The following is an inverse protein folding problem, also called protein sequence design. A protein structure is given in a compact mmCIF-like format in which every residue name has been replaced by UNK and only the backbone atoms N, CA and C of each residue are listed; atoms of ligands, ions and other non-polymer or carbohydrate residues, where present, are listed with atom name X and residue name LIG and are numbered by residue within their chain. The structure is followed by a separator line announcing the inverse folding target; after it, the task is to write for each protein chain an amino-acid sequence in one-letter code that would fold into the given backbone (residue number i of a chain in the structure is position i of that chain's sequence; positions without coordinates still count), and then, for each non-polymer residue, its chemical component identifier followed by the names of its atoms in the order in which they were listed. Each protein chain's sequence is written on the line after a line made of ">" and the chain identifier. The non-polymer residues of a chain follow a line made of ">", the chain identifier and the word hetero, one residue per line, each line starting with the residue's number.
data_IF_848903962961
#
_entry.id   IF_848903962961
#
_cell.length_a   1.000
_cell.length_b   1.000
_cell.length_c   1.000
_cell.angle_alpha   90.00
_cell.angle_beta   90.00
_cell.angle_gamma   90.00
#
_symmetry.space_group_name_H-M   'P 1'
#
loop_
_entity.id
_entity.type
_entity.pdbx_description
1 polymer ?
#
# COMPACT_ATOMS: atom_id res chain seq x y z
N UNK A 1 18.68 7.91 12.50
CA UNK A 1 17.56 7.65 13.49
C UNK A 1 17.74 8.72 14.45
N UNK A 2 18.64 8.85 15.57
CA UNK A 2 19.10 9.52 16.45
C UNK A 2 18.84 11.09 16.42
N UNK A 3 19.71 11.58 15.25
CA UNK A 3 19.86 12.82 15.76
C UNK A 3 18.37 13.28 15.14
N UNK A 4 17.83 12.66 14.25
CA UNK A 4 16.07 12.99 13.74
C UNK A 4 15.06 12.87 14.34
N UNK A 5 15.49 11.81 15.70
CA UNK A 5 14.56 11.69 16.82
C UNK A 5 14.64 13.00 17.72
N UNK A 6 16.03 13.25 17.95
CA UNK A 6 16.76 14.46 18.84
C UNK A 6 16.16 15.59 18.33
N UNK A 7 15.92 16.41 17.31
CA UNK A 7 15.80 17.33 16.77
C UNK A 7 14.06 17.22 16.45
N UNK A 8 13.10 16.12 16.39
CA UNK A 8 11.97 15.91 15.95
C UNK A 8 10.68 15.71 17.31
N UNK A 9 11.99 15.22 18.38
CA UNK A 9 10.90 15.41 19.87
C UNK A 9 11.56 16.14 20.89
N UNK A 10 11.68 17.32 20.84
CA UNK A 10 12.27 18.17 22.28
C UNK A 10 11.52 17.81 23.69
N UNK A 11 12.58 18.01 24.21
CA UNK A 11 12.96 17.85 25.74
C UNK A 11 12.39 16.39 26.31
N UNK A 12 12.89 14.88 26.21
CA UNK A 12 12.98 13.80 26.46
C UNK A 12 13.98 13.34 27.12
N UNK A 13 14.46 13.26 27.84
CA UNK A 13 15.70 12.32 28.54
C UNK A 13 16.60 11.43 27.26
N UNK A 14 17.99 11.35 27.56
CA UNK A 14 18.85 10.67 26.39
C UNK A 14 18.56 9.34 26.40
N UNK A 15 17.86 8.59 27.71
CA UNK A 15 17.74 7.22 28.03
C UNK A 15 16.39 6.68 27.35
N UNK A 16 15.50 7.86 27.71
CA UNK A 16 14.21 7.73 27.12
C UNK A 16 14.18 7.78 25.37
N UNK A 17 14.73 8.64 24.86
CA UNK A 17 15.30 8.53 23.52
C UNK A 17 15.38 7.11 22.74
N UNK A 18 16.98 7.01 23.22
CA UNK A 18 17.50 5.67 22.98
C UNK A 18 16.75 4.46 22.93
N UNK A 19 15.87 4.69 24.13
CA UNK A 19 15.05 2.98 23.84
C UNK A 19 13.93 3.50 23.01
N UNK A 20 13.18 4.20 23.07
CA UNK A 20 12.52 4.95 21.51
C UNK A 20 13.25 4.56 20.30
N UNK A 21 14.26 4.63 20.32
CA UNK A 21 14.87 4.21 18.60
C UNK A 21 15.28 3.01 18.20
N UNK A 22 15.73 2.20 19.83
CA UNK A 22 15.89 0.82 19.89
C UNK A 22 14.33 0.28 19.54
N UNK A 23 13.99 0.37 20.24
CA UNK A 23 12.19 -0.26 20.08
C UNK A 23 12.00 -0.21 18.69
N UNK A 24 11.58 1.13 18.20
CA UNK A 24 11.58 1.53 16.54
C UNK A 24 11.90 0.95 15.32
N UNK A 25 13.82 0.41 15.49
CA UNK A 25 14.24 -0.32 15.10
C UNK A 25 13.89 -1.92 15.06
N UNK A 26 13.74 -2.01 16.38
CA UNK A 26 13.20 -3.75 16.12
C UNK A 26 12.07 -3.85 16.16
N UNK A 27 10.80 -3.06 15.61
CA UNK A 27 10.00 -3.30 15.73
C UNK A 27 9.78 -3.19 13.97
N UNK A 28 10.93 -2.83 13.62
CA UNK A 28 10.66 -2.56 12.02
C UNK A 28 12.37 -3.72 11.34
N UNK A 29 12.63 -5.15 11.96
CA UNK A 29 13.46 -5.89 11.66
C UNK A 29 14.60 -5.46 11.37
N UNK A 30 15.16 -4.27 11.97
CA UNK A 30 15.95 -3.10 11.45
C UNK A 30 17.53 -3.25 12.43
N UNK A 31 17.32 -3.94 13.86
CA UNK A 31 18.06 -3.68 15.09
C UNK A 31 19.18 -4.67 14.54
N UNK A 32 19.61 -5.73 13.82
CA UNK A 32 20.62 -6.03 13.19
C UNK A 32 22.07 -5.20 12.58
N UNK A 33 21.23 -4.22 12.03
CA UNK A 33 21.92 -2.94 11.07
C UNK A 33 21.68 -1.72 11.60
N UNK A 34 21.59 -1.68 13.06
CA UNK A 34 21.32 -0.29 13.44
C UNK A 34 23.28 0.55 13.41
N UNK A 35 24.12 0.06 13.41
CA UNK A 35 25.26 0.41 13.81
C UNK A 35 25.93 0.65 11.83
N UNK A 36 25.33 -0.01 10.93
CA UNK A 36 25.20 0.10 9.47
C UNK A 36 25.52 1.48 8.58
N UNK A 37 25.98 1.85 8.34
CA UNK A 37 25.98 3.35 7.53
C UNK A 37 24.99 2.22 6.25
N UNK A 38 24.36 3.77 6.12
CA UNK A 38 22.97 3.51 5.03
C UNK A 38 23.75 3.04 4.11
N UNK A 39 25.05 3.81 3.50
CA UNK A 39 25.30 3.92 2.04
C UNK A 39 24.72 4.92 1.05
N UNK A 40 25.33 4.86 -0.10
CA UNK A 40 24.76 5.81 -1.46
C UNK A 40 23.71 4.69 -2.22
N UNK A 41 23.62 5.34 -3.42
CA UNK A 41 22.88 4.65 -4.62
C UNK A 41 24.07 3.79 -5.29
N UNK A 42 25.24 4.37 -5.23
CA UNK A 42 26.38 3.50 -6.22
C UNK A 42 27.15 2.31 -4.72
N UNK A 43 26.78 2.62 -3.64
CA UNK A 43 27.23 1.94 -2.78
C UNK A 43 26.54 1.56 -1.50
N UNK A 44 25.56 0.65 -1.79
CA UNK A 44 24.71 0.60 -1.02
C UNK A 44 25.06 -0.78 0.03
N UNK A 45 25.01 -0.27 1.36
CA UNK A 45 25.38 -1.42 2.61
C UNK A 45 24.27 -1.87 2.89
N UNK A 46 23.05 -1.18 3.14
CA UNK A 46 21.61 -2.06 3.51
C UNK A 46 20.81 -2.25 1.98
N UNK A 47 19.83 -2.73 1.79
CA UNK A 47 19.07 -3.39 0.95
C UNK A 47 17.86 -2.36 1.03
N UNK A 48 17.45 -2.65 -0.15
CA UNK A 48 16.06 -1.55 -0.47
C UNK A 48 15.15 -1.39 0.43
N UNK A 49 14.56 -2.62 0.73
CA UNK A 49 13.55 -2.81 1.48
C UNK A 49 14.01 -2.58 3.25
N UNK A 50 15.01 -2.70 3.81
CA UNK A 50 15.78 -2.29 4.91
C UNK A 50 15.93 -0.34 4.69
N UNK A 51 15.85 0.04 3.72
CA UNK A 51 15.80 1.72 3.56
C UNK A 51 14.63 1.94 3.77
N UNK A 52 13.73 1.51 2.74
CA UNK A 52 12.33 1.23 3.29
C UNK A 52 11.95 1.89 3.97
N UNK A 53 11.65 0.85 5.31
CA UNK A 53 11.66 0.41 6.91
C UNK A 53 12.03 1.67 7.71
N UNK A 54 13.58 2.09 7.40
CA UNK A 54 14.12 2.89 8.07
C UNK A 54 13.86 4.11 8.07
N UNK A 55 13.38 4.46 6.00
CA UNK A 55 12.86 5.78 5.99
C UNK A 55 11.44 5.99 6.78
N UNK A 56 10.23 4.78 6.98
CA UNK A 56 9.65 4.46 7.78
C UNK A 56 9.34 4.70 9.26
N UNK A 57 10.72 4.31 9.31
CA UNK A 57 11.19 4.83 10.98
C UNK A 57 11.22 6.41 11.23
N UNK A 58 12.12 6.91 10.63
CA UNK A 58 12.06 8.47 10.62
C UNK A 58 11.01 8.76 10.67
N UNK A 59 9.69 8.65 10.02
CA UNK A 59 8.58 9.50 10.18
C UNK A 59 8.02 9.32 11.53
N UNK A 60 7.75 7.63 11.48
CA UNK A 60 7.47 7.37 12.99
C UNK A 60 8.28 7.67 14.35
N UNK A 61 9.17 8.12 14.45
CA UNK A 61 10.11 8.88 15.42
C UNK A 61 9.39 9.82 15.89
N UNK A 62 8.42 10.54 15.16
CA UNK A 62 7.40 11.63 15.91
C UNK A 62 5.71 11.01 16.43
N UNK A 63 5.89 10.26 15.89
CA UNK A 63 4.24 9.61 16.59
C UNK A 63 3.53 10.03 15.66
N UNK A 64 3.59 10.15 14.49
CA UNK A 64 1.68 10.96 13.91
C UNK A 64 0.95 10.20 14.43
N UNK A 65 -0.39 10.60 14.70
CA UNK A 65 -1.80 10.14 14.41
C UNK A 65 -2.17 9.65 12.91
N UNK A 66 -1.79 10.25 12.27
CA UNK A 66 -2.03 9.92 10.41
C UNK A 66 -0.34 9.96 9.96
N UNK A 67 -0.18 8.72 9.24
CA UNK A 67 0.67 8.69 8.22
C UNK A 67 -0.16 8.38 6.62
N UNK A 68 1.00 9.20 6.00
CA UNK A 68 0.34 9.13 4.28
C UNK A 68 1.92 8.33 3.44
N UNK A 69 1.52 7.51 3.02
CA UNK A 69 2.72 6.75 2.04
C UNK A 69 2.23 6.33 0.89
N UNK A 70 3.47 7.19 0.08
CA UNK A 70 3.40 6.90 -1.34
C UNK A 70 4.10 5.23 -1.62
N UNK A 71 3.41 5.11 -2.67
CA UNK A 71 3.87 3.79 -3.15
C UNK A 71 4.95 3.25 -2.36
N UNK A 72 4.96 2.21 -0.83
CA UNK A 72 5.76 1.74 0.00
C UNK A 72 6.18 0.46 -0.66
N UNK A 73 5.95 -0.18 -1.79
CA UNK A 73 5.96 -1.24 -2.48
C UNK A 73 6.96 -1.40 -3.62
N UNK A 74 7.08 0.29 -4.31
CA UNK A 74 8.17 0.16 -5.55
C UNK A 74 9.17 -0.15 -5.16
N UNK A 75 9.93 -0.74 -6.08
CA UNK A 75 11.06 -1.31 -6.07
C UNK A 75 11.65 -2.10 -5.27
N UNK A 76 10.53 -3.03 -4.53
CA UNK A 76 10.81 -4.46 -3.23
C UNK A 76 10.82 -5.67 -4.30
N UNK A 77 11.07 -6.53 -3.50
CA UNK A 77 10.29 -7.72 -3.92
C UNK A 77 9.03 -7.89 -3.47
N UNK A 78 8.76 -9.25 -3.60
CA UNK A 78 7.44 -9.82 -3.23
C UNK A 78 7.32 -9.58 -1.86
N UNK A 79 8.49 -10.76 -1.58
CA UNK A 79 8.50 -10.73 0.13
C UNK A 79 8.71 -9.38 0.90
N UNK A 80 9.80 -8.07 0.61
CA UNK A 80 10.05 -7.39 1.47
C UNK A 80 9.27 -6.30 1.43
N UNK A 81 7.81 -6.46 -0.05
CA UNK A 81 6.40 -5.36 0.10
C UNK A 81 5.31 -6.25 1.13
N UNK A 82 5.10 -7.14 1.23
CA UNK A 82 4.80 -7.82 2.22
C UNK A 82 5.30 -7.47 3.80
N UNK A 83 6.45 -7.29 3.90
CA UNK A 83 7.16 -6.90 4.70
C UNK A 83 6.57 -5.70 5.72
N UNK A 84 6.97 -4.55 4.51
CA UNK A 84 6.60 -3.54 4.57
C UNK A 84 4.76 -3.21 4.65
N UNK A 85 3.86 -3.77 4.44
CA UNK A 85 2.84 -3.45 4.41
C UNK A 85 2.24 -4.08 5.75
N UNK A 86 3.09 -5.19 6.36
CA UNK A 86 2.31 -5.30 7.74
C UNK A 86 2.93 -4.50 8.69
N UNK A 87 4.02 -4.19 8.57
CA UNK A 87 4.30 -3.00 9.41
C UNK A 87 3.80 -1.90 9.19
N UNK A 88 3.33 -1.33 8.53
CA UNK A 88 2.08 -0.13 8.03
C UNK A 88 0.85 -1.13 9.15
N UNK A 89 0.51 -2.24 8.84
CA UNK A 89 -0.77 -3.07 9.58
C UNK A 89 -0.54 -3.00 11.07
N UNK A 90 0.64 -3.12 11.43
CA UNK A 90 1.21 -3.35 13.04
C UNK A 90 0.66 -1.97 12.98
N UNK A 91 1.25 -0.76 12.93
CA UNK A 91 0.86 0.58 13.32
C UNK A 91 -0.12 1.05 13.23
N UNK A 92 -1.69 0.47 12.30
CA UNK A 92 -2.15 1.04 12.52
C UNK A 92 -3.46 0.34 13.89
N UNK A 93 -2.60 -1.05 14.20
CA UNK A 93 -3.18 -1.83 15.23
C UNK A 93 -3.01 -1.35 16.64
N UNK A 94 -1.97 -0.21 15.93
CA UNK A 94 -1.63 1.14 17.61
C UNK A 94 -2.37 2.47 17.86
N UNK A 95 -3.09 2.22 16.48
CA UNK A 95 -4.59 3.44 16.84
C UNK A 95 -4.00 4.67 16.27
N UNK A 96 -3.53 4.08 15.37
CA UNK A 96 -2.75 5.13 13.98
C UNK A 96 -3.61 4.87 12.51
N UNK A 97 -3.70 5.91 12.14
CA UNK A 97 -4.53 6.53 10.09
C UNK A 97 -3.15 5.79 9.96
N UNK A 98 -3.30 4.91 8.45
CA UNK A 98 -2.51 4.95 7.51
C UNK A 98 -3.20 5.29 6.55
N UNK A 99 -2.56 5.97 5.47
CA UNK A 99 -3.28 6.40 4.46
C UNK A 99 -2.03 5.51 3.16
N UNK A 100 -2.36 4.62 2.25
CA UNK A 100 -1.09 4.16 1.60
C UNK A 100 -2.11 4.62 -0.03
N UNK A 101 -0.84 4.96 -0.70
CA UNK A 101 -1.20 4.84 -2.57
C UNK A 101 -0.44 3.80 -3.23
N UNK A 102 -0.77 2.87 -3.72
CA UNK A 102 -0.31 1.33 -3.80
C UNK A 102 -0.63 1.63 -5.47
N UNK A 103 0.35 1.32 -6.30
CA UNK A 103 0.35 0.66 -7.72
C UNK A 103 0.38 -1.00 -7.79
N UNK A 104 -0.98 -2.06 -8.11
CA UNK A 104 -0.74 -3.13 -8.73
C UNK A 104 -0.15 -3.90 -7.32
N UNK A 105 -1.31 -4.26 -6.18
CA UNK A 105 -0.79 -4.88 -5.18
C UNK A 105 -1.11 -6.04 -5.46
N UNK A 106 -0.09 -7.27 -5.15
CA UNK A 106 -0.30 -8.31 -4.94
C UNK A 106 -2.08 -9.07 -4.12
N UNK A 107 -2.52 -9.86 -4.96
CA UNK A 107 -3.61 -10.99 -3.60
C UNK A 107 -3.62 -10.55 -2.01
N UNK A 108 -2.27 -11.19 -2.02
CA UNK A 108 -2.21 -11.10 -0.37
C UNK A 108 -2.17 -9.67 0.36
N UNK A 109 -1.28 -8.90 -0.60
CA UNK A 109 -1.21 -7.50 0.08
C UNK A 109 -2.34 -6.70 0.10
N UNK A 110 -3.44 -7.40 -1.23
CA UNK A 110 -4.49 -6.05 -1.53
C UNK A 110 -5.52 -6.64 0.00
N UNK A 111 -5.68 -7.87 0.34
CA UNK A 111 -6.56 -8.50 1.12
C UNK A 111 -5.91 -7.73 2.74
N UNK A 112 -4.86 -6.99 2.92
CA UNK A 112 -4.68 -6.17 3.99
C UNK A 112 -5.23 -5.66 4.13
N UNK A 113 -5.72 -4.45 3.53
CA UNK A 113 -6.48 -3.40 3.36
C UNK A 113 -7.66 -3.31 4.13
N UNK A 114 -8.05 -2.44 5.48
CA UNK A 114 -9.21 -2.46 5.81
C UNK A 114 -10.41 -2.18 4.88
N UNK A 115 -9.98 -0.52 3.92
CA UNK A 115 -10.48 -0.09 3.05
C UNK A 115 -9.97 -0.23 2.11
N UNK A 116 -10.52 0.32 0.83
CA UNK A 116 -9.95 0.53 -0.70
C UNK A 116 -10.61 2.34 -0.92
N UNK A 117 -9.84 3.07 -1.65
CA UNK A 117 -10.92 4.10 -2.41
C UNK A 117 -9.80 4.01 -4.01
N UNK A 118 -11.17 3.40 -5.09
CA UNK A 118 -10.49 3.14 -6.23
C UNK A 118 -11.22 4.43 -6.97
N UNK A 119 -9.97 5.47 -7.77
CA UNK A 119 -10.25 6.58 -8.41
C UNK A 119 -10.17 6.38 -9.79
N UNK A 120 -10.91 6.83 -10.48
CA UNK A 120 -10.71 6.64 -12.31
C UNK A 120 -10.26 8.09 -12.43
N UNK A 121 -9.79 8.37 -14.03
CA UNK A 121 -9.19 9.37 -14.30
C UNK A 121 -9.94 10.68 -14.06
N UNK A 122 -9.33 11.54 -13.91
CA UNK A 122 -9.88 13.10 -13.46
C UNK A 122 -9.95 12.64 -12.08
N UNK A 123 -9.68 12.09 -11.49
CA UNK A 123 -10.03 12.37 -9.94
C UNK A 123 -11.39 11.50 -9.59
N UNK A 124 -11.99 11.17 -9.99
CA UNK A 124 -13.47 10.53 -10.02
C UNK A 124 -13.33 9.22 -8.84
N UNK A 125 -13.46 9.61 -7.61
CA UNK A 125 -13.67 8.57 -6.83
C UNK A 125 -14.75 7.36 -6.85
N UNK A 126 -14.26 6.34 -7.69
CA UNK A 126 -15.58 5.61 -7.90
C UNK A 126 -16.09 3.92 -7.07
N UNK A 127 -15.00 3.68 -5.82
CA UNK A 127 -15.80 3.26 -5.16
C UNK A 127 -14.98 3.20 -3.71
N UNK A 128 -15.73 3.17 -2.88
CA UNK A 128 -15.01 3.14 -1.49
C UNK A 128 -15.69 2.45 -0.85
N UNK A 129 -14.42 1.35 0.19
CA UNK A 129 -15.27 -0.01 1.31
C UNK A 129 -14.16 -0.90 1.67
N UNK A 130 -14.58 -2.17 1.63
CA UNK A 130 -14.07 -3.41 1.62
C UNK A 130 -13.26 -3.49 0.45
N UNK A 131 -12.22 -3.98 0.73
CA UNK A 131 -11.27 -4.58 -0.48
C UNK A 131 -12.23 -6.23 -1.68
N UNK A 132 -12.75 -6.66 -0.77
CA UNK A 132 -13.42 -8.02 -1.58
C UNK A 132 -14.79 -7.48 -1.94
N UNK A 133 -15.21 -6.19 -1.65
CA UNK A 133 -16.78 -6.10 -1.98
C UNK A 133 -16.52 -5.17 -3.30
N UNK A 134 -15.26 -4.28 -3.22
CA UNK A 134 -14.73 -3.97 -4.31
C UNK A 134 -15.01 -4.57 -5.91
N UNK A 135 -14.00 -5.60 -5.73
CA UNK A 135 -14.36 -6.70 -6.60
C UNK A 135 -15.77 -7.22 -7.17
N UNK A 136 -16.67 -7.56 -6.50
CA UNK A 136 -17.67 -7.95 -6.45
C UNK A 136 -18.92 -6.72 -6.90
N UNK A 137 -18.29 -4.93 -6.92
CA UNK A 137 -18.99 -4.16 -7.36
C UNK A 137 -18.67 -4.06 -8.71
N UNK A 138 -17.43 -3.63 -9.26
CA UNK A 138 -16.61 -3.76 -10.53
C UNK A 138 -17.16 -4.68 -10.97
N UNK A 139 -17.03 -6.28 -10.89
CA UNK A 139 -18.35 -7.14 -11.35
C UNK A 139 -19.32 -6.84 -11.48
N UNK A 140 -19.97 -6.56 -10.64
CA UNK A 140 -21.94 -6.72 -10.90
C UNK A 140 -22.24 -5.59 -12.15
N UNK A 141 -21.67 -4.52 -12.11
CA UNK A 141 -21.93 -3.34 -13.10
C UNK A 141 -21.45 -3.57 -14.55
N UNK A 142 -20.20 -4.46 -14.51
CA UNK A 142 -19.74 -5.09 -15.51
C UNK A 142 -20.65 -6.16 -16.76
N UNK A 143 -21.71 -6.25 -15.87
CA UNK A 143 -22.30 -7.68 -16.32
C UNK A 143 -21.84 -9.26 -16.61
N UNK A 144 -20.51 -8.97 -16.41
CA UNK A 144 -19.83 -10.71 -16.08
C UNK A 144 -20.71 -11.77 -14.95
N UNK A 145 -20.88 -12.79 -15.86
CA UNK A 145 -22.01 -13.87 -15.30
C UNK A 145 -21.23 -14.29 -13.74
N UNK A 146 -19.94 -13.87 -13.93
CA UNK A 146 -19.59 -14.50 -12.30
C UNK A 146 -19.24 -13.71 -10.99
N UNK A 147 -20.18 -12.73 -11.02
CA UNK A 147 -20.05 -12.12 -9.86
C UNK A 147 -20.29 -12.53 -8.59
N UNK A 148 -20.57 -13.19 -7.77
CA UNK A 148 -20.69 -13.89 -6.84
C UNK A 148 -19.24 -15.07 -6.38
N UNK A 149 -18.18 -15.30 -7.69
CA UNK A 149 -16.99 -15.18 -7.54
C UNK A 149 -15.95 -14.54 -7.43
N UNK A 150 -15.46 -14.22 -6.12
CA UNK A 150 -14.77 -13.02 -6.20
C UNK A 150 -13.10 -13.60 -5.92
N UNK A 151 -13.68 -14.72 -5.22
CA UNK A 151 -12.04 -15.33 -4.39
C UNK A 151 -12.11 -16.88 -5.69
N UNK A 152 -10.60 -17.10 -5.37
CA UNK A 152 -10.78 -18.74 -6.14
C UNK A 152 -10.65 -19.69 -5.02
N UNK A 153 -11.92 -20.26 -5.60
CA UNK A 153 -11.91 -21.23 -4.72
C UNK A 153 -11.07 -22.54 -4.83
N UNK A 154 -10.28 -22.81 -5.00
CA UNK A 154 -9.17 -23.75 -5.36
C UNK A 154 -7.59 -23.00 -4.26
N UNK A 155 -7.42 -21.70 -4.46
CA UNK A 155 -6.17 -21.12 -3.76
C UNK A 155 -6.11 -20.11 -2.60
N UNK A 156 -7.70 -19.42 -3.13
CA UNK A 156 -8.12 -18.25 -2.07
C UNK A 156 -7.60 -17.13 -2.40
N UNK A 157 -7.29 -17.23 -3.86
CA UNK A 157 -6.24 -15.63 -4.04
C UNK A 157 -7.55 -15.23 -4.64
N UNK A 158 -7.46 -13.85 -4.51
CA UNK A 158 -8.15 -12.34 -5.07
C UNK A 158 -7.14 -11.79 -6.08
N UNK A 159 -8.00 -11.55 -7.31
CA UNK A 159 -6.95 -10.96 -8.46
C UNK A 159 -7.78 -9.15 -8.57
N UNK A 160 -7.05 -8.18 -7.85
CA UNK A 160 -7.14 -6.69 -7.69
C UNK A 160 -7.09 -6.38 -9.33
N UNK A 161 -6.70 -6.86 -10.06
CA UNK A 161 -5.89 -6.09 -11.90
C UNK A 161 -7.36 -6.38 -12.14
N UNK A 162 -8.82 -7.21 -11.80
CA UNK A 162 -9.96 -7.46 -12.16
C UNK A 162 -10.29 -5.66 -12.60
N UNK A 163 -10.31 -5.34 -11.37
CA UNK A 163 -10.81 -3.92 -11.13
C UNK A 163 -11.14 -2.80 -12.46
N UNK A 164 -9.38 -3.09 -12.28
CA UNK A 164 -8.41 -2.17 -13.35
C UNK A 164 -9.12 -2.54 -14.82
N UNK A 165 -9.10 -3.90 -15.40
CA UNK A 165 -9.35 -4.23 -16.54
C UNK A 165 -10.97 -4.05 -16.64
N UNK A 166 -12.03 -4.10 -15.93
CA UNK A 166 -13.16 -3.22 -15.68
C UNK A 166 -13.21 -1.86 -15.94
N UNK A 167 -12.30 -1.03 -15.51
CA UNK A 167 -12.56 0.16 -15.50
C UNK A 167 -12.02 0.86 -16.67
N UNK A 168 -10.88 0.09 -17.53
CA UNK A 168 -9.86 0.78 -18.67
C UNK A 168 -10.96 -0.27 -20.28
N UNK A 169 -11.96 -1.33 -19.98
CA UNK A 169 -12.39 -2.02 -20.74
C UNK A 169 -12.91 -1.40 -21.78
N UNK A 170 -12.81 -1.37 -23.03
CA UNK A 170 -13.53 -0.61 -24.41
C UNK A 170 -14.60 -0.58 -24.90
N UNK A 171 -15.54 -0.31 -25.31
CA UNK A 171 -16.35 -0.14 -26.69
C UNK A 171 -15.96 -1.52 -28.06
N UNK A 172 -16.38 -2.03 -28.18
CA UNK A 172 -16.55 -3.09 -29.84
C UNK A 172 -17.03 -2.39 -30.56
N UNK A 173 -16.29 -2.18 -31.65
CA UNK A 173 -17.47 -1.83 -32.98
C UNK A 173 -18.00 -3.02 -33.38
N UNK A 174 -18.65 -2.20 -34.72
CA UNK A 174 -19.20 -3.50 -35.70
C UNK A 174 -18.77 -4.47 -35.99
N UNK A 175 -17.36 -4.15 -35.84
CA UNK A 175 -16.74 -4.74 -37.06
C UNK A 175 -15.70 -5.51 -35.92
N UNK A 176 -16.31 -5.75 -35.10
CA UNK A 176 -14.81 -6.67 -33.40
C UNK A 176 -13.88 -5.36 -33.14
N UNK A 177 -13.38 -4.54 -33.45
CA UNK A 177 -12.55 -3.52 -33.16
C UNK A 177 -12.60 -2.82 -31.93
N UNK A 178 -11.63 -2.56 -31.08
CA UNK A 178 -11.99 -2.31 -30.02
C UNK A 178 -11.92 -0.36 -30.68
N UNK A 179 -12.84 1.00 -29.97
CA UNK A 179 -12.77 1.82 -30.13
C UNK A 179 -12.28 2.60 -29.04
N UNK A 180 -11.29 3.68 -29.10
CA UNK A 180 -11.06 4.64 -28.16
C UNK A 180 -12.19 4.89 -27.08
N UNK A 181 -12.90 4.39 -26.98
CA UNK A 181 -14.18 4.92 -26.21
C UNK A 181 -14.26 3.82 -24.73
N UNK A 182 -14.37 3.92 -23.72
CA UNK A 182 -13.94 3.51 -22.57
C UNK A 182 -15.62 2.95 -22.11
N UNK A 183 -15.88 1.55 -21.98
CA UNK A 183 -17.59 1.07 -22.08
C UNK A 183 -18.40 1.96 -20.68
N UNK A 184 -17.68 2.53 -19.79
CA UNK A 184 -17.91 3.11 -18.37
C UNK A 184 -17.13 4.50 -18.34
N UNK A 185 -17.86 5.61 -18.46
CA UNK A 185 -17.48 6.86 -18.30
C UNK A 185 -16.83 6.76 -16.66
N UNK A 186 -16.33 7.88 -15.95
CA UNK A 186 -16.01 8.33 -14.43
C UNK A 186 -16.90 8.52 -13.66
N UNK A 187 -17.87 9.21 -14.43
CA UNK A 187 -19.02 9.94 -14.04
C UNK A 187 -20.56 8.87 -14.18
N UNK A 188 -20.12 7.51 -14.70
CA UNK A 188 -21.20 6.35 -14.79
C UNK A 188 -21.21 5.60 -13.60
N UNK A 189 -19.92 5.90 -12.79
CA UNK A 189 -19.80 4.63 -12.12
C UNK A 189 -21.05 4.60 -10.55
N UNK A 190 -22.13 6.10 -10.81
CA UNK A 190 -22.56 6.59 -9.59
C UNK A 190 -24.22 6.47 -10.38
#
# INVERSE_FOLDING_TARGET
>A
MYYNAKLSVSGLPEEALEYRIVKGLKNLGLEHTKDLKVGNVLSQTISGGQRKRLNIALELSRQPPVLFVDEPTSGLSSSDSENVIDLLKEITLQGKLVFVVIHQPSSDIYKMFDKVIVMDVGGYPIFYGNPIEAISYFKSISQQLDHSKVICETCGTVNPEQIFNIIEARMVDEFGNFSDKRKISPEQWY
#
